data_IF_336326659245
#
_entry.id   IF_336326659245
#
_cell.length_a   1.000
_cell.length_b   1.000
_cell.length_c   1.000
_cell.angle_alpha   90.00
_cell.angle_beta   90.00
_cell.angle_gamma   90.00
#
_symmetry.space_group_name_H-M   'P 1'
#
loop_
_entity.id
_entity.type
_entity.pdbx_description
1 polymer ?
#
# COMPACT_ATOMS: atom_id res chain seq x y z
N UNK A 1 -0.29 -8.36 -11.39
CA UNK A 1 -1.35 -7.55 -11.28
C UNK A 1 -0.82 -6.45 -9.90
N UNK A 2 -1.63 -5.34 -10.52
CA UNK A 2 -1.04 -4.19 -9.30
C UNK A 2 -2.63 -3.74 -8.85
N UNK A 3 -2.70 -4.03 -7.13
CA UNK A 3 -3.75 -3.98 -6.42
C UNK A 3 -3.21 -2.52 -5.84
N UNK A 4 -4.35 -1.47 -6.06
CA UNK A 4 -4.56 0.02 -5.17
C UNK A 4 -5.52 0.43 -4.51
N UNK A 5 -5.57 0.04 -2.82
CA UNK A 5 -6.35 1.18 -1.79
C UNK A 5 -6.08 2.01 -0.86
N UNK A 6 -7.17 3.20 -1.77
CA UNK A 6 -6.84 4.08 -1.32
C UNK A 6 -7.81 4.94 -0.29
N UNK A 7 -8.16 4.15 0.72
CA UNK A 7 -9.01 3.96 2.03
C UNK A 7 -8.10 4.19 2.78
N UNK A 8 -8.37 4.95 3.95
CA UNK A 8 -7.66 4.14 5.52
C UNK A 8 -8.51 3.20 6.06
N UNK A 9 -6.80 2.41 6.44
CA UNK A 9 -7.57 1.13 7.08
C UNK A 9 -8.45 1.54 8.28
N UNK A 10 -8.24 2.22 8.96
CA UNK A 10 -9.04 2.53 10.03
C UNK A 10 -10.63 3.12 9.34
N UNK A 11 -10.75 3.55 8.56
CA UNK A 11 -12.48 4.02 7.92
C UNK A 11 -13.07 2.56 7.15
N UNK A 12 -12.52 1.89 6.25
CA UNK A 12 -13.11 1.16 5.55
C UNK A 12 -12.18 0.27 5.53
N UNK A 13 -12.84 -1.48 4.83
CA UNK A 13 -12.56 -2.68 4.67
C UNK A 13 -11.87 -3.19 3.20
N UNK A 14 -11.43 -1.73 2.75
CA UNK A 14 -10.16 -1.99 1.37
C UNK A 14 -9.45 -2.74 1.46
N UNK A 15 -8.75 -2.28 2.34
CA UNK A 15 -7.18 -3.02 2.55
C UNK A 15 -7.27 -5.13 3.32
N UNK A 16 -8.22 -4.52 3.87
CA UNK A 16 -8.38 -5.98 4.33
C UNK A 16 -9.46 -7.24 3.11
N UNK A 17 -10.16 -6.35 2.25
CA UNK A 17 -10.49 -7.48 1.07
C UNK A 17 -9.45 -7.54 0.10
N UNK A 18 -8.17 -6.28 -0.34
CA UNK A 18 -7.11 -6.17 -1.17
C UNK A 18 -6.49 -7.58 -0.57
N UNK A 19 -6.18 -7.32 0.65
CA UNK A 19 -5.05 -9.07 1.48
C UNK A 19 -5.49 -9.81 1.61
N UNK A 20 -7.12 -10.31 1.67
CA UNK A 20 -7.51 -11.18 1.50
C UNK A 20 -7.49 -12.33 0.08
N UNK A 21 -7.77 -11.15 -0.85
CA UNK A 21 -7.91 -11.64 -2.07
C UNK A 21 -7.09 -11.50 -3.23
N UNK A 22 -6.28 -10.77 -2.75
CA UNK A 22 -4.65 -10.44 -3.80
C UNK A 22 -3.85 -11.74 -3.58
N UNK A 23 -3.49 -12.56 -4.84
CA UNK A 23 -3.02 -13.79 -5.34
C UNK A 23 -1.19 -13.76 -4.77
N UNK A 24 -0.67 -14.29 -4.48
CA UNK A 24 0.90 -14.03 -3.86
C UNK A 24 1.86 -13.54 -5.39
N UNK A 25 2.28 -13.15 -5.23
CA UNK A 25 3.50 -11.98 -6.07
C UNK A 25 2.47 -10.83 -6.88
N UNK A 26 1.62 -10.26 -6.40
CA UNK A 26 0.57 -9.48 -6.99
C UNK A 26 1.73 -8.53 -6.27
N UNK A 27 1.29 -6.98 -6.81
CA UNK A 27 1.82 -5.77 -6.09
C UNK A 27 0.79 -5.06 -5.20
N UNK A 28 0.82 -4.28 -4.15
CA UNK A 28 -0.33 -3.67 -3.69
C UNK A 28 0.57 -1.92 -3.44
N UNK A 29 -0.26 -1.10 -4.10
CA UNK A 29 -0.12 -0.32 -3.70
C UNK A 29 -1.24 0.82 -2.81
N UNK A 30 -0.39 1.29 -1.49
CA UNK A 30 -1.28 2.22 -0.92
C UNK A 30 -1.22 3.78 -1.17
N UNK A 31 -2.62 4.36 -1.71
CA UNK A 31 -2.59 5.63 -2.32
C UNK A 31 -3.43 6.09 -1.15
N UNK A 32 -3.68 7.65 -1.14
CA UNK A 32 -4.80 8.80 -1.18
C UNK A 32 -4.62 8.33 0.49
N UNK A 33 -5.38 7.99 1.33
CA UNK A 33 -6.35 7.58 2.71
C UNK A 33 -5.13 6.23 3.05
N UNK A 34 -5.21 5.54 2.25
CA UNK A 34 -4.52 4.51 2.03
C UNK A 34 -3.19 3.99 2.79
N UNK A 35 -2.54 5.54 2.92
CA UNK A 35 -1.06 5.25 3.20
C UNK A 35 -0.98 5.58 4.58
N UNK A 36 -2.33 5.64 5.61
CA UNK A 36 -2.19 5.07 6.84
C UNK A 36 -1.89 3.73 6.86
N UNK A 37 -2.01 3.11 6.00
CA UNK A 37 -1.97 1.43 6.85
C UNK A 37 -0.54 1.07 6.45
N UNK A 38 0.75 1.80 6.19
CA UNK A 38 1.80 1.84 5.48
C UNK A 38 2.55 2.23 7.09
N UNK A 39 2.02 2.99 7.95
CA UNK A 39 2.30 3.23 9.57
C UNK A 39 2.79 2.38 10.23
N UNK A 40 4.21 2.21 10.70
CA UNK A 40 4.40 1.34 11.86
C UNK A 40 3.63 1.93 13.16
N UNK A 41 3.78 1.22 14.22
CA UNK A 41 2.90 1.55 15.62
C UNK A 41 1.22 1.76 15.67
N UNK A 42 0.44 1.38 14.29
CA UNK A 42 -0.43 0.92 14.55
C UNK A 42 -1.02 -0.65 14.55
N UNK A 43 -2.86 -0.56 14.42
CA UNK A 43 -3.31 -1.62 14.70
C UNK A 43 -3.42 -2.31 13.60
N UNK A 44 -2.32 -1.68 12.11
CA UNK A 44 -2.32 -2.67 11.07
C UNK A 44 -0.67 -2.78 10.60
N UNK A 45 0.04 -2.66 11.50
CA UNK A 45 1.02 -2.93 11.47
C UNK A 45 1.96 -4.45 10.87
N UNK A 46 1.70 -5.22 12.41
CA UNK A 46 1.58 -7.18 11.94
C UNK A 46 0.89 -7.56 10.68
N UNK A 47 -0.25 -6.75 10.23
CA UNK A 47 -0.94 -7.67 8.92
C UNK A 47 -0.42 -6.90 7.79
N UNK A 48 -0.14 -6.10 7.73
CA UNK A 48 1.02 -5.03 6.92
C UNK A 48 2.40 -6.13 6.55
N UNK A 49 3.02 -5.88 7.75
CA UNK A 49 4.44 -6.90 8.03
C UNK A 49 3.79 -8.49 7.16
N UNK A 50 3.34 -8.78 7.61
CA UNK A 50 3.16 -10.48 6.80
C UNK A 50 2.61 -10.27 5.70
N UNK A 51 1.95 -9.25 5.10
CA UNK A 51 1.85 -8.85 3.47
C UNK A 51 2.98 -8.84 2.28
N UNK A 52 3.60 -8.50 3.61
CA UNK A 52 5.20 -7.62 2.73
C UNK A 52 6.58 -9.37 2.63
N UNK A 53 5.52 -10.29 3.40
CA UNK A 53 6.63 -11.97 3.07
C UNK A 53 6.02 -12.66 1.47
N UNK A 54 4.64 -11.99 1.59
CA UNK A 54 4.20 -12.46 0.05
C UNK A 54 3.54 -11.96 -1.03
N UNK A 55 4.09 -10.37 -0.16
CA UNK A 55 3.32 -9.16 -1.64
C UNK A 55 4.71 -8.83 -1.54
N UNK A 56 4.49 -7.56 -2.91
CA UNK A 56 5.48 -6.32 -3.02
C UNK A 56 4.73 -5.30 -2.50
N UNK A 57 4.57 -4.29 -1.43
CA UNK A 57 3.92 -3.71 -0.64
C UNK A 57 4.47 -2.24 -1.03
N UNK A 58 3.71 -1.41 -1.33
CA UNK A 58 4.28 -0.20 -1.99
C UNK A 58 3.48 0.90 -1.18
N UNK A 59 3.60 2.28 -0.92
CA UNK A 59 3.34 3.31 -0.74
C UNK A 59 3.69 4.82 -1.16
N UNK A 60 2.54 5.67 -1.59
CA UNK A 60 3.31 6.69 -2.50
C UNK A 60 3.08 8.27 -1.41
N UNK A 61 4.60 8.33 -1.78
CA UNK A 61 5.54 9.19 -1.09
C UNK A 61 4.68 9.93 -1.07
N UNK A 62 3.89 11.39 -2.55
CA UNK A 62 3.12 12.40 -2.28
C UNK A 62 2.33 12.27 -1.10
N UNK A 63 1.59 11.16 -0.79
CA UNK A 63 0.65 11.29 -0.49
C UNK A 63 0.84 11.14 1.70
N UNK A 64 1.90 10.64 1.36
CA UNK A 64 2.83 10.48 2.75
C UNK A 64 3.19 12.23 3.32
N UNK A 65 3.34 12.66 2.30
CA UNK A 65 4.13 14.13 2.47
C UNK A 65 3.46 14.99 2.90
N UNK A 66 1.94 14.69 2.05
CA UNK A 66 0.51 15.68 2.01
C UNK A 66 -0.21 15.33 3.42
N UNK A 67 0.24 14.23 4.41
CA UNK A 67 -0.38 14.23 5.44
C UNK A 67 0.47 14.27 6.79
N UNK A 68 1.87 15.44 6.27
CA UNK A 68 2.51 14.67 6.83
C UNK A 68 3.47 13.58 7.79
N UNK A 69 2.82 12.67 6.87
CA UNK A 69 3.94 11.65 6.93
C UNK A 69 5.38 11.28 6.89
N UNK A 70 6.07 10.98 8.18
CA UNK A 70 7.64 11.16 8.13
C UNK A 70 8.19 9.55 7.43
N UNK A 71 8.72 9.25 6.63
CA UNK A 71 9.24 8.04 5.66
C UNK A 71 9.79 7.06 6.79
N UNK A 72 10.51 8.13 8.04
CA UNK A 72 11.08 7.38 9.13
C UNK A 72 10.12 6.36 9.59
N UNK A 73 8.16 6.69 9.69
CA UNK A 73 7.31 5.78 10.33
C UNK A 73 6.65 4.88 8.97
N UNK A 74 7.05 4.66 8.25
CA UNK A 74 6.59 3.32 7.24
C UNK A 74 7.41 1.95 8.20
N UNK A 75 6.51 1.09 7.84
CA UNK A 75 6.56 -0.25 8.30
C UNK A 75 8.37 -1.03 7.46
N UNK A 76 9.39 -1.37 8.20
CA UNK A 76 10.12 -2.14 7.09
C UNK A 76 10.06 -2.99 6.08
N UNK A 77 10.04 -3.31 5.10
CA UNK A 77 9.59 -3.74 3.90
C UNK A 77 9.07 -3.09 2.91
N UNK A 78 8.13 -2.06 3.53
CA UNK A 78 7.17 -1.20 2.63
C UNK A 78 7.73 -0.41 1.44
N UNK A 79 7.69 -0.53 0.25
CA UNK A 79 8.49 0.99 -0.81
C UNK A 79 7.94 1.45 -0.82
N UNK A 80 8.23 2.87 -0.79
CA UNK A 80 7.74 4.57 -1.04
C UNK A 80 8.50 4.39 -2.25
N UNK A 81 7.30 4.97 -2.91
CA UNK A 81 7.22 5.78 -4.80
C UNK A 81 7.09 6.48 -4.72
N UNK A 82 6.50 7.59 -6.28
CA UNK A 82 6.40 8.51 -6.62
C UNK A 82 5.31 8.58 -7.99
N UNK A 83 4.78 9.35 -8.32
CA UNK A 83 4.26 8.71 -9.15
C UNK A 83 4.51 8.37 -10.62
N UNK A 84 5.79 8.58 -10.94
CA UNK A 84 6.72 7.76 -11.42
C UNK A 84 6.51 6.60 -11.24
N UNK A 85 7.05 6.37 -10.14
CA UNK A 85 7.13 4.71 -9.22
C UNK A 85 5.60 4.10 -9.70
N UNK A 86 4.47 4.81 -9.57
CA UNK A 86 3.19 3.85 -9.67
C UNK A 86 3.27 4.07 -11.23
N UNK A 87 3.50 5.01 -11.78
CA UNK A 87 3.12 4.26 -13.06
C UNK A 87 4.08 3.37 -13.92
N UNK A 88 5.29 2.83 -13.50
CA UNK A 88 6.08 1.77 -13.33
C UNK A 88 5.85 0.60 -12.79
N UNK A 89 4.72 0.96 -12.03
CA UNK A 89 4.27 -0.69 -11.55
C UNK A 89 2.99 -1.14 -12.07
N UNK A 90 2.27 0.36 -12.63
CA UNK A 90 0.94 -0.41 -13.60
C UNK A 90 1.36 -1.16 -14.75
N UNK A 91 2.48 -0.71 -15.54
CA UNK A 91 2.88 -1.11 -16.69
C UNK A 91 3.80 -2.73 -16.48
N UNK A 92 4.33 -2.70 -15.22
CA UNK A 92 5.28 -3.66 -15.01
C UNK A 92 4.51 -5.10 -14.42
N UNK A 93 3.23 -4.47 -13.57
CA UNK A 93 2.00 -5.86 -13.24
C UNK A 93 1.28 -5.66 -13.78
N UNK A 94 1.08 -5.14 -15.32
CA UNK A 94 -0.19 -5.29 -16.41
C UNK A 94 -1.88 -4.85 -16.07
N UNK A 95 -2.56 -5.71 -15.76
CA UNK A 95 -3.80 -5.80 -14.97
C UNK A 95 -3.33 -4.86 -13.84
N UNK A 96 -4.35 -3.80 -13.23
CA UNK A 96 -5.04 -2.52 -12.04
C UNK A 96 -6.08 -3.12 -11.60
N UNK A 97 -6.24 -3.63 -10.40
CA UNK A 97 -7.67 -3.89 -9.53
C UNK A 97 -7.22 -2.24 -8.41
N UNK A 98 -8.54 -1.27 -8.46
CA UNK A 98 -8.82 -0.66 -7.05
C UNK A 98 -10.06 -1.08 -6.12
N UNK A 99 -9.22 -1.06 -5.38
CA UNK A 99 -10.12 -1.05 -4.08
C UNK A 99 -10.60 0.37 -3.74
N UNK A 100 -12.03 0.48 -3.29
CA UNK A 100 -12.68 1.81 -3.40
C UNK A 100 -13.11 1.70 -1.82
#
# INVERSE_FOLDING_TARGET
MLHTVNKSPFERNALDSCLRLAAPGSAILLIEDGVYAALKGTAQTAKVEAAAETHEVYVLGPDLKARGIEESRIIGGVKIVDYGGFVDLAVAKGTVNSWL
#
